data_IF_743208655372
#
_entry.id   IF_743208655372
#
_cell.length_a   1.000
_cell.length_b   1.000
_cell.length_c   1.000
_cell.angle_alpha   90.00
_cell.angle_beta   90.00
_cell.angle_gamma   90.00
#
_symmetry.space_group_name_H-M   'P 1'
#
loop_
_entity.id
_entity.type
_entity.pdbx_description
1 polymer ?
#
# COMPACT_ATOMS: atom_id res chain seq x y z
N UNK A 1 -15.13 -18.35 19.63
CA UNK A 1 -16.32 -17.48 18.77
C UNK A 1 -15.82 -16.65 18.08
N UNK A 2 -14.82 -16.04 18.55
CA UNK A 2 -14.42 -14.86 17.56
C UNK A 2 -13.45 -15.22 16.32
N UNK A 3 -12.68 -16.00 16.25
CA UNK A 3 -12.16 -16.16 14.66
C UNK A 3 -12.91 -16.93 13.59
N UNK A 4 -14.38 -17.42 14.05
CA UNK A 4 -15.09 -18.19 13.36
C UNK A 4 -16.02 -17.06 12.83
N UNK A 5 -16.03 -15.89 13.70
CA UNK A 5 -16.80 -14.53 13.21
C UNK A 5 -15.92 -13.86 12.14
N UNK A 6 -14.75 -13.78 12.58
CA UNK A 6 -13.49 -13.01 11.64
C UNK A 6 -13.10 -13.52 10.32
N UNK A 7 -13.41 -14.93 10.07
CA UNK A 7 -13.70 -15.25 8.92
C UNK A 7 -14.45 -15.68 7.99
N UNK A 8 -15.76 -15.49 8.43
CA UNK A 8 -16.94 -14.80 8.07
C UNK A 8 -17.06 -13.86 7.61
N UNK A 9 -16.72 -12.68 8.47
CA UNK A 9 -16.88 -11.78 8.06
C UNK A 9 -16.05 -11.31 6.82
N UNK A 10 -14.54 -11.73 6.63
CA UNK A 10 -13.30 -11.82 5.41
C UNK A 10 -14.12 -12.64 4.01
N UNK A 11 -14.87 -13.23 4.58
CA UNK A 11 -15.09 -13.98 3.26
C UNK A 11 -16.50 -13.23 2.78
N UNK A 12 -17.17 -12.57 3.31
CA UNK A 12 -18.07 -11.77 3.06
C UNK A 12 -17.91 -10.16 2.55
N UNK A 13 -16.80 -10.02 3.08
CA UNK A 13 -16.24 -9.02 2.33
C UNK A 13 -15.40 -8.91 0.78
N UNK A 14 -14.81 -10.43 0.76
CA UNK A 14 -13.89 -11.10 -0.40
C UNK A 14 -15.21 -11.20 -1.81
N UNK A 15 -16.66 -11.80 -0.67
CA UNK A 15 -17.94 -11.81 -2.22
C UNK A 15 -18.25 -10.57 -2.61
N UNK A 16 -18.57 -9.75 -1.65
CA UNK A 16 -18.95 -8.12 -1.90
C UNK A 16 -18.21 -7.23 -2.71
N UNK A 17 -16.57 -7.80 -2.76
CA UNK A 17 -15.70 -7.14 -3.82
C UNK A 17 -15.72 -7.77 -5.23
N UNK A 18 -16.03 -9.06 -4.97
CA UNK A 18 -16.01 -9.88 -5.83
C UNK A 18 -17.06 -9.29 -7.35
N UNK A 19 -18.44 -9.27 -6.45
CA UNK A 19 -19.98 -8.80 -6.89
C UNK A 19 -19.44 -7.15 -7.80
N UNK A 20 -18.84 -6.48 -6.68
CA UNK A 20 -18.60 -5.20 -7.36
C UNK A 20 -17.97 -5.14 -8.34
N UNK A 21 -16.79 -6.15 -8.46
CA UNK A 21 -15.65 -6.08 -9.75
C UNK A 21 -16.49 -6.84 -11.00
N UNK A 22 -17.41 -7.75 -10.52
CA UNK A 22 -18.23 -8.53 -11.89
C UNK A 22 -19.35 -7.07 -12.31
N UNK A 23 -19.76 -6.66 -11.25
CA UNK A 23 -20.79 -5.71 -11.88
C UNK A 23 -20.48 -4.04 -12.81
N UNK A 24 -18.99 -4.12 -12.08
CA UNK A 24 -17.92 -2.81 -12.84
C UNK A 24 -17.58 -3.97 -14.23
N UNK A 25 -17.08 -4.86 -14.42
CA UNK A 25 -16.79 -5.38 -15.37
C UNK A 25 -18.21 -5.14 -16.33
N UNK A 26 -19.00 -5.66 -16.54
CA UNK A 26 -20.37 -5.82 -17.04
C UNK A 26 -20.57 -4.49 -17.49
N UNK A 27 -20.33 -3.36 -16.28
CA UNK A 27 -20.79 -1.52 -17.08
C UNK A 27 -19.84 -1.91 -18.11
N UNK A 28 -18.33 -1.89 -17.81
CA UNK A 28 -17.08 -1.66 -19.06
C UNK A 28 -18.12 -2.00 -20.29
N UNK A 29 -18.03 -3.76 -20.49
CA UNK A 29 -18.07 -4.46 -21.20
C UNK A 29 -19.62 -4.18 -22.52
N UNK A 30 -20.28 -3.45 -21.49
CA UNK A 30 -21.80 -2.92 -22.16
C UNK A 30 -21.17 -1.48 -22.44
N UNK A 31 -20.11 -0.72 -21.99
CA UNK A 31 -19.84 0.82 -22.49
C UNK A 31 -19.16 0.18 -23.78
N UNK A 32 -18.22 -0.95 -23.59
CA UNK A 32 -17.37 -1.42 -25.16
C UNK A 32 -17.69 -1.07 -26.35
N UNK A 33 -18.79 -0.96 -26.51
CA UNK A 33 -19.85 -0.55 -27.34
C UNK A 33 -19.40 0.94 -28.34
N UNK A 34 -18.62 1.55 -27.52
CA UNK A 34 -18.95 3.03 -27.88
C UNK A 34 -17.12 3.28 -27.67
N UNK A 35 -16.45 2.94 -27.51
CA UNK A 35 -14.95 3.42 -27.23
C UNK A 35 -13.82 2.90 -28.27
N UNK A 36 -13.42 3.22 -28.98
CA UNK A 36 -12.36 2.31 -29.68
C UNK A 36 -11.26 2.81 -29.15
N UNK A 37 -11.12 3.01 -27.74
CA UNK A 37 -9.49 3.23 -26.92
C UNK A 37 -8.97 1.86 -26.92
N UNK A 38 -7.21 1.85 -27.21
CA UNK A 38 -6.65 0.94 -27.21
C UNK A 38 -6.81 0.34 -25.76
N UNK A 39 -7.16 -0.70 -25.38
CA UNK A 39 -6.23 -1.27 -24.02
C UNK A 39 -5.26 -1.77 -23.72
N UNK A 40 -4.99 -1.70 -22.05
CA UNK A 40 -3.39 -1.97 -21.70
C UNK A 40 -2.53 -2.93 -22.35
N UNK A 41 -3.01 -3.89 -22.71
CA UNK A 41 -2.41 -4.90 -23.23
C UNK A 41 -2.65 -4.92 -24.84
N UNK A 42 -3.08 -4.31 -25.42
CA UNK A 42 -2.57 -3.79 -27.16
C UNK A 42 -2.00 -2.76 -27.64
N UNK A 43 -1.91 -2.08 -26.00
CA UNK A 43 -0.11 -1.11 -26.18
C UNK A 43 1.02 -1.42 -26.36
N UNK A 44 0.83 -2.58 -26.31
CA UNK A 44 2.54 -3.52 -26.00
C UNK A 44 3.31 -3.45 -25.14
N UNK A 45 2.90 -2.82 -23.79
CA UNK A 45 3.94 -1.71 -22.31
C UNK A 45 4.60 -3.29 -22.09
N UNK A 46 5.94 -2.82 -22.09
CA UNK A 46 6.79 -4.19 -21.58
C UNK A 46 7.34 -3.88 -20.12
N UNK A 47 7.67 -2.36 -19.82
CA UNK A 47 8.30 -1.91 -18.71
C UNK A 47 7.17 -0.66 -18.43
N UNK A 48 6.67 -0.57 -16.97
CA UNK A 48 6.24 0.45 -16.46
C UNK A 48 6.74 1.35 -15.30
N UNK A 49 7.60 2.24 -15.34
CA UNK A 49 8.13 3.49 -14.53
C UNK A 49 6.67 4.50 -13.84
N UNK A 50 6.55 4.16 -12.43
CA UNK A 50 5.76 5.15 -12.11
C UNK A 50 6.70 5.77 -10.96
N UNK A 51 6.70 7.71 -11.08
CA UNK A 51 6.87 8.35 -10.38
C UNK A 51 5.87 8.65 -9.12
N UNK A 52 5.90 9.22 -8.35
CA UNK A 52 5.35 9.43 -6.80
C UNK A 52 4.26 8.32 -7.09
N UNK A 53 5.19 7.23 -6.49
CA UNK A 53 4.47 5.76 -6.51
C UNK A 53 3.08 6.15 -4.97
N UNK A 54 3.99 6.80 -4.18
CA UNK A 54 3.17 6.60 -2.61
C UNK A 54 1.48 7.14 -2.81
N UNK A 55 1.30 7.59 -3.89
CA UNK A 55 -0.13 7.91 -4.45
C UNK A 55 -1.00 6.53 -4.63
N UNK A 56 -0.61 5.43 -5.17
CA UNK A 56 -1.31 4.33 -5.20
C UNK A 56 -0.81 3.38 -4.23
N UNK A 57 -0.58 3.88 -2.75
CA UNK A 57 -0.69 3.03 -1.42
C UNK A 57 -1.71 2.80 -0.79
N UNK A 58 -2.84 3.31 -1.47
CA UNK A 58 -4.21 2.64 -0.72
C UNK A 58 -5.05 1.68 -1.61
N UNK A 59 -4.21 0.85 -1.84
CA UNK A 59 -4.82 -0.81 -2.40
C UNK A 59 -5.76 -1.09 -1.53
N UNK A 60 -7.04 -1.89 -1.58
CA UNK A 60 -7.49 -2.79 -0.84
C UNK A 60 -6.71 -3.76 -0.11
N UNK A 61 -7.34 -4.06 0.82
CA UNK A 61 -6.11 -5.31 1.77
C UNK A 61 -7.34 -5.92 2.28
N UNK A 62 -7.52 -7.05 1.84
CA UNK A 62 -8.33 -8.21 2.63
C UNK A 62 -7.65 -8.60 3.41
N UNK A 63 -8.29 -8.67 5.03
CA UNK A 63 -8.48 -8.93 6.42
C UNK A 63 -9.03 -9.42 7.16
N UNK A 64 -8.51 -10.20 8.25
CA UNK A 64 -9.85 -10.43 9.29
C UNK A 64 -9.48 -9.95 10.59
N UNK A 65 -8.24 -9.09 10.36
CA UNK A 65 -7.94 -8.19 11.62
C UNK A 65 -9.49 -6.54 11.48
N UNK A 66 -10.47 -6.65 12.13
CA UNK A 66 -11.48 -5.84 12.51
C UNK A 66 -10.65 -4.96 13.51
N UNK A 67 -11.01 -3.52 13.01
CA UNK A 67 -11.03 -2.51 14.13
C UNK A 67 -9.22 -2.18 14.05
N UNK A 68 -8.34 -2.51 13.21
CA UNK A 68 -6.84 -2.14 13.56
C UNK A 68 -6.84 -0.95 12.90
N UNK A 69 -6.04 0.34 13.07
CA UNK A 69 -5.92 1.29 12.81
C UNK A 69 -4.89 1.07 11.64
N UNK A 70 -4.90 1.71 10.35
CA UNK A 70 -4.40 1.84 9.35
C UNK A 70 -4.63 1.25 7.98
N UNK A 71 -5.12 -0.15 8.12
CA UNK A 71 -5.40 -1.11 7.16
C UNK A 71 -6.75 -0.47 6.07
N UNK A 72 -6.15 -0.16 5.18
CA UNK A 72 -7.38 -0.10 3.99
C UNK A 72 -7.86 -0.99 3.44
N UNK A 73 -9.60 -0.37 4.15
CA UNK A 73 -10.70 -1.81 4.00
C UNK A 73 -11.30 -1.16 2.67
N UNK A 74 -11.29 -0.28 1.93
CA UNK A 74 -11.61 0.23 0.82
C UNK A 74 -10.37 0.79 0.08
N UNK A 75 -10.19 0.51 -1.18
CA UNK A 75 -9.28 0.54 -1.72
C UNK A 75 -9.40 1.87 -2.88
N UNK A 76 -8.76 2.71 -3.36
CA UNK A 76 -8.99 3.50 -4.55
C UNK A 76 -8.79 2.81 -6.12
N UNK A 77 -9.96 3.28 -6.67
CA UNK A 77 -10.10 2.55 -8.15
C UNK A 77 -8.92 2.97 -8.47
N UNK A 78 -8.10 3.92 -8.37
CA UNK A 78 -6.44 3.93 -9.44
C UNK A 78 -5.56 3.40 -9.10
N UNK A 79 -5.77 2.56 -7.65
CA UNK A 79 -4.13 1.60 -7.30
C UNK A 79 -5.17 0.54 -7.75
N UNK A 80 -5.91 0.18 -7.61
CA UNK A 80 -6.18 -1.08 -8.07
C UNK A 80 -6.03 -1.23 -9.67
N UNK A 81 -6.77 -0.20 -10.73
CA UNK A 81 -6.05 -0.54 -12.00
C UNK A 81 -4.61 -0.34 -12.04
N UNK A 82 -3.93 0.00 -11.41
CA UNK A 82 -2.39 0.10 -11.08
C UNK A 82 -2.44 -0.73 -10.73
N UNK A 83 -2.50 -2.00 -10.04
CA UNK A 83 -2.25 -3.23 -10.01
C UNK A 83 -2.84 -4.35 -10.60
N UNK A 84 -4.10 -4.18 -11.03
CA UNK A 84 -4.10 -4.97 -12.19
C UNK A 84 -3.13 -4.98 -13.47
N UNK A 85 -2.54 -3.90 -13.39
CA UNK A 85 -1.48 -3.60 -14.89
C UNK A 85 -0.11 -4.13 -14.34
N UNK A 86 -0.10 -4.05 -13.48
CA UNK A 86 1.29 -4.69 -12.49
C UNK A 86 1.41 -6.22 -12.39
N UNK A 87 0.07 -6.72 -12.09
CA UNK A 87 -0.02 -7.92 -12.41
C UNK A 87 0.48 -8.70 -13.74
N UNK A 88 -0.25 -8.03 -14.37
CA UNK A 88 -0.18 -7.80 -16.30
C UNK A 88 1.16 -8.23 -16.49
N UNK A 89 2.18 -7.06 -16.05
CA UNK A 89 3.42 -6.95 -16.09
C UNK A 89 4.09 -8.10 -15.97
N UNK A 90 4.25 -8.40 -14.71
CA UNK A 90 4.81 -9.58 -13.98
C UNK A 90 4.41 -11.17 -14.41
N UNK A 91 2.75 -11.18 -15.32
CA UNK A 91 3.21 -12.36 -15.63
C UNK A 91 3.65 -12.77 -17.39
N UNK A 92 3.51 -11.63 -17.59
CA UNK A 92 4.20 -11.68 -18.87
C UNK A 92 5.75 -11.29 -19.25
N UNK A 93 6.24 -10.48 -18.20
CA UNK A 93 7.48 -10.13 -17.48
C UNK A 93 7.97 -10.88 -16.17
N UNK A 94 8.23 -11.70 -15.98
CA UNK A 94 9.11 -12.31 -14.58
C UNK A 94 9.97 -11.29 -14.21
N UNK A 95 10.05 -10.92 -12.89
CA UNK A 95 11.31 -10.22 -12.51
C UNK A 95 11.52 -8.92 -13.11
N UNK A 96 10.72 -8.13 -13.68
CA UNK A 96 10.73 -6.65 -14.41
C UNK A 96 9.42 -6.38 -14.86
N UNK A 97 9.31 -5.49 -15.33
CA UNK A 97 8.13 -4.74 -15.95
C UNK A 97 7.63 -3.76 -15.21
N UNK A 98 8.37 -3.30 -14.09
CA UNK A 98 7.69 -2.33 -13.30
C UNK A 98 9.02 -1.59 -12.47
N UNK A 99 8.88 -0.43 -12.20
CA UNK A 99 9.52 0.69 -11.24
C UNK A 99 8.95 1.30 -11.08
N UNK A 100 8.88 1.32 -9.02
CA UNK A 100 7.96 2.99 -8.74
C UNK A 100 9.62 3.65 -8.10
N UNK A 101 8.97 5.26 -8.36
CA UNK A 101 10.18 5.86 -7.33
C UNK A 101 9.08 7.01 -6.67
N UNK A 102 9.61 7.15 -5.16
CA UNK A 102 9.09 7.87 -4.27
C UNK A 102 10.31 8.07 -3.10
N UNK A 103 9.67 9.58 -2.97
CA UNK A 103 10.41 10.03 -1.74
C UNK A 103 10.19 9.50 -0.39
N UNK A 104 8.84 8.65 -0.51
CA UNK A 104 7.90 8.48 1.00
C UNK A 104 7.07 6.96 0.81
N UNK A 105 8.05 6.22 0.55
CA UNK A 105 7.50 5.04 0.69
C UNK A 105 6.43 4.27 1.77
N UNK A 106 7.06 4.85 3.06
CA UNK A 106 5.68 4.51 3.90
C UNK A 106 5.63 5.98 4.60
N UNK A 107 4.44 6.16 4.53
CA UNK A 107 4.02 7.73 5.16
C UNK A 107 3.26 7.67 6.43
N UNK A 108 2.21 6.44 6.47
CA UNK A 108 1.06 6.60 7.72
C UNK A 108 1.29 5.28 8.52
N UNK A 109 1.21 4.41 7.53
CA UNK A 109 1.01 2.92 8.51
C UNK A 109 1.96 1.99 7.73
N UNK A 110 2.61 0.74 8.05
CA UNK A 110 3.35 -0.02 8.50
C UNK A 110 2.30 -1.10 7.30
N UNK A 111 1.43 -0.51 6.98
CA UNK A 111 0.74 -1.66 6.10
C UNK A 111 1.18 -0.94 4.39
N UNK A 112 1.31 -0.04 4.27
CA UNK A 112 2.02 0.20 2.76
C UNK A 112 3.00 0.08 2.56
N UNK A 113 3.64 -0.65 3.49
CA UNK A 113 4.92 -1.24 2.97
C UNK A 113 4.91 -2.58 2.60
N UNK A 114 3.63 -3.38 3.03
CA UNK A 114 3.15 -4.43 2.67
C UNK A 114 2.48 -4.08 0.87
N UNK A 115 1.88 -3.16 0.96
CA UNK A 115 1.29 -2.92 -0.47
C UNK A 115 2.49 -2.38 -1.18
N UNK A 116 3.18 -1.54 -1.21
CA UNK A 116 4.37 -1.67 -2.22
C UNK A 116 5.09 -3.06 -2.58
N UNK A 117 5.50 -4.23 -1.51
CA UNK A 117 5.71 -5.34 -1.71
C UNK A 117 5.20 -6.10 -2.85
N UNK A 118 3.49 -5.82 -2.63
CA UNK A 118 2.50 -6.46 -3.40
C UNK A 118 2.19 -6.28 -4.76
N UNK A 119 2.92 -5.04 -4.96
CA UNK A 119 3.02 -4.43 -6.55
C UNK A 119 4.69 -4.64 -6.96
N UNK A 120 6.04 -4.83 -6.16
CA UNK A 120 7.48 -5.03 -6.90
C UNK A 120 6.84 -6.15 -6.64
N UNK A 121 7.47 -6.94 -5.73
CA UNK A 121 8.14 -8.58 -5.47
C UNK A 121 6.39 -9.33 -4.82
N UNK A 122 5.51 -9.75 -5.42
CA UNK A 122 4.46 -10.58 -5.10
C UNK A 122 4.87 -11.80 -5.28
N UNK A 123 6.05 -12.69 -5.95
CA UNK A 123 6.44 -13.94 -5.73
C UNK A 123 7.03 -13.98 -4.52
N UNK A 124 8.11 -13.16 -4.34
CA UNK A 124 8.63 -13.09 -2.84
C UNK A 124 7.76 -13.23 -1.73
N UNK A 125 6.88 -12.49 -1.59
CA UNK A 125 5.78 -12.67 -0.52
C UNK A 125 5.32 -14.68 -0.49
N UNK A 126 4.96 -14.66 -2.11
CA UNK A 126 4.38 -16.21 -2.32
C UNK A 126 5.43 -16.93 -1.62
N UNK A 127 6.35 -16.89 -2.08
CA UNK A 127 7.89 -17.84 -1.62
C UNK A 127 8.07 -18.34 -0.13
N UNK A 128 7.34 -17.05 0.93
CA UNK A 128 7.51 -17.09 2.22
C UNK A 128 6.30 -17.79 2.80
N UNK A 129 5.20 -17.78 2.13
CA UNK A 129 3.87 -18.03 2.59
C UNK A 129 3.35 -16.90 3.18
N UNK A 130 3.58 -15.04 3.14
CA UNK A 130 2.62 -14.21 3.49
C UNK A 130 2.18 -13.34 2.35
N UNK A 131 1.88 -13.97 0.91
CA UNK A 131 0.85 -13.13 0.30
C UNK A 131 -0.30 -12.32 0.79
N UNK A 132 -0.25 -13.12 1.48
CA UNK A 132 -1.99 -12.33 2.22
C UNK A 132 -1.14 -11.62 3.48
N UNK A 133 -1.92 -10.43 3.86
CA UNK A 133 -1.61 -9.49 4.43
C UNK A 133 -1.57 -9.83 6.06
N UNK A 134 -2.88 -10.61 6.80
CA UNK A 134 -3.09 -11.54 8.25
C UNK A 134 -1.30 -12.58 7.91
N UNK A 135 -0.84 -12.89 7.80
CA UNK A 135 0.03 -13.87 7.80
C UNK A 135 1.48 -12.93 7.38
N UNK A 136 1.45 -11.51 6.71
CA UNK A 136 2.87 -10.81 7.13
C UNK A 136 2.50 -10.14 8.20
N UNK A 137 1.42 -9.78 8.74
CA UNK A 137 1.32 -8.45 9.65
C UNK A 137 1.63 -9.81 11.00
N UNK A 138 0.68 -10.44 11.05
CA UNK A 138 1.28 -11.64 11.54
C UNK A 138 2.96 -11.66 11.77
N UNK A 139 4.09 -11.97 10.77
CA UNK A 139 5.43 -12.18 10.88
C UNK A 139 6.35 -10.77 11.08
N UNK A 140 5.81 -9.54 11.06
CA UNK A 140 6.45 -8.27 10.82
C UNK A 140 5.74 -7.04 11.73
N UNK A 141 4.35 -7.13 11.87
CA UNK A 141 3.96 -6.32 12.83
C UNK A 141 3.59 -6.63 14.08
N UNK A 142 3.45 -6.04 15.28
CA UNK A 142 3.20 -6.12 16.50
C UNK A 142 1.69 -4.89 16.30
N UNK A 143 0.29 -5.38 16.94
CA UNK A 143 -0.60 -4.71 17.06
C UNK A 143 -0.81 -4.33 18.59
N UNK A 144 -0.69 -3.00 19.08
CA UNK A 144 -1.28 -2.69 20.25
C UNK A 144 -2.50 -2.03 20.75
N UNK A 145 -3.35 -2.21 21.24
CA UNK A 145 -4.12 -1.97 22.19
C UNK A 145 -3.70 -0.77 22.86
N UNK A 146 -4.61 0.22 22.68
CA UNK A 146 -4.40 2.30 23.13
C UNK A 146 -5.59 2.43 23.65
N UNK A 147 -5.80 3.15 24.42
CA UNK A 147 -6.65 4.05 25.31
C UNK A 147 -6.83 5.80 24.51
N UNK A 148 -7.46 5.39 23.24
CA UNK A 148 -7.66 6.86 22.82
C UNK A 148 -8.85 7.47 22.93
N UNK A 149 -8.78 9.17 23.60
CA UNK A 149 -10.30 9.91 23.36
C UNK A 149 -10.57 10.00 22.27
N UNK A 150 -11.77 9.30 22.15
CA UNK A 150 -12.66 10.03 21.12
C UNK A 150 -13.15 11.04 20.27
N UNK A 151 -13.04 11.28 19.23
CA UNK A 151 -13.07 12.95 18.83
C UNK A 151 -13.99 13.99 18.91
N UNK A 152 -15.19 13.02 19.86
CA UNK A 152 -16.18 14.25 20.61
C UNK A 152 -15.37 14.60 21.91
N UNK A 153 -13.96 14.27 22.43
CA UNK A 153 -13.38 14.65 23.58
C UNK A 153 -14.30 13.97 25.36
N UNK A 154 -15.47 13.37 24.70
CA UNK A 154 -16.31 12.91 25.94
C UNK A 154 -15.77 11.53 26.59
N UNK A 155 -15.06 10.60 25.99
CA UNK A 155 -15.10 9.54 26.46
C UNK A 155 -13.31 8.90 26.02
N UNK A 156 -12.68 7.59 26.94
CA UNK A 156 -11.82 6.94 26.16
C UNK A 156 -12.67 5.36 25.33
N UNK A 157 -11.86 5.16 24.45
CA UNK A 157 -12.25 4.46 23.14
C UNK A 157 -11.20 3.22 23.47
N UNK A 158 -11.10 1.32 23.47
CA UNK A 158 -10.14 1.16 23.09
C UNK A 158 -9.49 1.01 21.56
N UNK A 159 -8.86 0.88 20.95
CA UNK A 159 -8.32 1.63 19.56
C UNK A 159 -7.06 0.34 19.14
N UNK A 160 -6.92 -0.84 18.90
CA UNK A 160 -6.09 -1.25 18.16
C UNK A 160 -5.45 -0.47 17.03
N UNK A 161 -3.95 -0.64 16.77
CA UNK A 161 -3.11 -0.36 15.72
C UNK A 161 -1.82 -1.34 15.69
N UNK A 162 -1.21 -0.80 14.40
CA UNK A 162 0.05 -1.65 13.96
C UNK A 162 0.83 -0.51 14.97
N UNK A 163 1.91 -0.81 16.26
CA UNK A 163 2.63 0.21 16.86
C UNK A 163 4.26 0.12 16.29
N UNK A 164 4.99 -0.83 15.54
CA UNK A 164 6.07 -1.38 15.55
C UNK A 164 6.25 -2.50 15.07
N UNK A 165 7.29 -2.60 14.15
CA UNK A 165 7.83 -3.59 13.11
C UNK A 165 8.02 -4.53 14.42
N UNK A 166 8.50 -5.50 14.52
CA UNK A 166 9.28 -6.84 14.75
C UNK A 166 9.83 -7.07 13.33
N UNK A 167 10.94 -8.70 13.92
CA UNK A 167 11.41 -9.40 12.88
C UNK A 167 12.46 -8.30 11.82
N UNK A 168 12.86 -7.04 12.04
CA UNK A 168 13.40 -5.94 10.94
C UNK A 168 14.38 -6.88 10.46
N UNK A 169 15.36 -6.99 10.78
CA UNK A 169 16.36 -7.82 10.07
C UNK A 169 15.70 -8.65 8.78
N UNK A 170 15.17 -9.23 8.89
CA UNK A 170 14.39 -10.58 8.07
C UNK A 170 13.45 -9.26 7.06
N UNK A 171 12.74 -8.41 7.61
CA UNK A 171 12.13 -7.19 6.97
C UNK A 171 12.91 -6.53 6.13
N UNK A 172 13.89 -6.11 6.27
CA UNK A 172 15.32 -5.21 5.82
C UNK A 172 15.50 -5.71 4.68
N UNK A 173 16.04 -7.02 5.23
CA UNK A 173 16.24 -8.08 3.81
C UNK A 173 15.47 -8.26 2.85
N UNK A 174 14.52 -8.70 2.97
CA UNK A 174 12.97 -8.22 1.71
C UNK A 174 12.83 -7.31 1.77
N UNK A 175 12.91 -6.50 1.64
CA UNK A 175 12.92 -5.04 1.32
C UNK A 175 14.24 -4.74 0.72
N UNK A 176 15.15 -4.66 0.67
CA UNK A 176 16.49 -4.50 -0.26
C UNK A 176 16.36 -5.86 -1.32
N UNK A 177 15.84 -6.68 -1.54
CA UNK A 177 15.69 -7.38 -2.42
C UNK A 177 14.76 -6.73 -3.71
N UNK A 178 14.36 -6.08 -3.49
CA UNK A 178 13.08 -5.34 -4.73
C UNK A 178 13.73 -3.80 -4.59
N UNK A 179 13.83 -3.28 -3.65
CA UNK A 179 13.97 -1.67 -3.53
C UNK A 179 15.79 -1.63 -3.22
N UNK A 180 16.16 -0.28 -4.06
CA UNK A 180 17.28 1.00 -3.60
C UNK A 180 16.20 1.83 -2.96
N UNK A 181 17.57 2.52 -2.06
CA UNK A 181 17.68 3.17 -1.05
C UNK A 181 18.72 4.55 -1.16
N UNK A 182 18.37 5.07 -1.75
CA UNK A 182 19.06 6.43 -1.56
C UNK A 182 19.03 7.40 -0.88
N UNK A 183 19.70 7.69 0.44
CA UNK A 183 19.91 8.68 1.70
C UNK A 183 20.40 10.35 0.88
N UNK A 184 19.82 11.05 1.25
CA UNK A 184 20.56 12.77 0.94
C UNK A 184 22.02 12.95 1.31
N UNK A 185 22.53 12.22 1.93
CA UNK A 185 23.66 11.99 2.35
C UNK A 185 25.38 10.87 1.01
N UNK A 186 24.27 9.95 0.97
CA UNK A 186 24.69 9.17 -0.33
C UNK A 186 24.79 9.70 -1.78
N UNK A 187 23.80 10.56 -2.03
CA UNK A 187 23.99 11.93 -2.75
C UNK A 187 24.51 12.76 -2.63
N UNK A 188 25.93 12.98 -3.80
CA UNK A 188 26.42 14.68 -4.03
C UNK A 188 25.69 15.35 -4.30
N UNK A 189 24.87 15.80 -3.72
CA UNK A 189 24.22 16.61 -4.93
C UNK A 189 24.14 17.88 -4.03
N UNK A 190 24.13 19.20 -5.15
CA UNK A 190 24.53 20.34 -4.56
C UNK A 190 23.02 21.60 -3.67
N UNK A 191 23.20 21.67 -2.54
CA UNK A 191 22.58 21.98 -1.73
C UNK A 191 22.35 22.90 -1.33
N UNK A 192 21.42 24.12 -1.72
CA UNK A 192 21.50 25.23 -1.17
C UNK A 192 21.68 25.60 0.25
N UNK A 193 22.51 26.45 0.81
CA UNK A 193 23.04 26.46 2.03
C UNK A 193 22.03 27.79 2.48
N UNK A 194 21.34 27.83 3.61
CA UNK A 194 20.35 29.20 3.94
C UNK A 194 21.68 30.21 4.21
N UNK A 195 21.55 31.38 3.98
CA UNK A 195 22.81 32.39 4.27
C UNK A 195 22.54 32.08 6.67
N UNK A 196 23.94 31.91 6.79
CA UNK A 196 23.96 31.20 8.29
C UNK A 196 23.80 30.24 8.74
N UNK A 197 23.73 29.24 8.00
CA UNK A 197 23.78 27.94 8.88
C UNK A 197 22.52 27.56 9.90
N UNK A 198 21.67 28.54 10.51
CA UNK A 198 20.30 28.61 11.07
C UNK A 198 19.49 28.49 10.51
N UNK A 199 18.44 28.44 10.18
CA UNK A 199 16.59 28.33 10.08
C UNK A 199 16.59 29.48 11.12
N UNK A 200 16.00 30.83 10.31
CA UNK A 200 15.34 31.83 10.94
C UNK A 200 14.21 31.69 11.33
N UNK A 201 13.71 31.79 12.20
CA UNK A 201 12.55 31.72 13.15
C UNK A 201 11.80 33.35 12.76
N UNK A 202 10.36 33.20 11.78
CA UNK A 202 9.82 34.08 11.35
C UNK A 202 8.65 34.33 12.37
N UNK A 203 8.20 34.29 13.20
CA UNK A 203 6.91 34.74 13.88
C UNK A 203 5.89 35.29 13.12
N UNK A 204 4.81 34.62 12.24
CA UNK A 204 3.34 35.21 11.69
C UNK A 204 2.72 35.59 12.77
N UNK A 205 2.33 37.08 12.95
CA UNK A 205 1.12 36.88 13.77
C UNK A 205 -0.20 36.36 13.30
N UNK A 206 -0.96 35.69 13.70
CA UNK A 206 -2.69 35.44 13.41
C UNK A 206 -3.26 36.43 13.11
N UNK A 207 -3.86 37.10 12.27
CA UNK A 207 -4.66 37.62 12.03
C UNK A 207 -6.21 37.25 12.69
#
# INVERSE_FOLDING_TARGET
GDASKGHRNLIKAIEKQKARREARLKELLAEDKKDDGLVFDELGVDYLFVDEAHNFKNLETPTKMERVAGIQTTGSERAFDLYMKSRYLHENHPGHGLMFATGTPISNTMVELYTMQRFLDPEGLTRRGIEHFDAWAATFGEVVDTMEISPDGASLRPRSRFARFINLPELQQMFRAFSDVQTPEMLDLPRPKPPGAKADFVPCPMS
#
